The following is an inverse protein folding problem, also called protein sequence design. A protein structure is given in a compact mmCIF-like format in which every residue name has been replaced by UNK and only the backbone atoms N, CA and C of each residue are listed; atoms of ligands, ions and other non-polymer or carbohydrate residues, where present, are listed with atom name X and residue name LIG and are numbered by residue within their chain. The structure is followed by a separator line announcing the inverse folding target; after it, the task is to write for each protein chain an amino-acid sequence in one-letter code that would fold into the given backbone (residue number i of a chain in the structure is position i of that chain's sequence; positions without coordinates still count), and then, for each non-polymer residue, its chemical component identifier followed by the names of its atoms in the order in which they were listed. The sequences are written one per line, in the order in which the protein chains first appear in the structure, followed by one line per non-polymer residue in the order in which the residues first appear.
data_IF_443193577351
#
_entry.id   IF_443193577351
#
_cell.length_a   1.000
_cell.length_b   1.000
_cell.length_c   1.000
_cell.angle_alpha   90.00
_cell.angle_beta   90.00
_cell.angle_gamma   90.00
#
_symmetry.space_group_name_H-M   'P 1'
#
loop_
_entity.id
_entity.type
_entity.pdbx_description
1 polymer ?
#
# COMPACT_ATOMS: atom_id res chain seq x y z
N UNK A 1 -5.03 -23.59 8.57
CA UNK A 1 -5.21 -22.27 8.92
C UNK A 1 -4.66 -22.09 7.62
N UNK A 2 -4.66 -21.52 7.25
CA UNK A 2 -4.00 -20.84 5.77
C UNK A 2 -2.84 -19.99 5.70
N UNK A 3 -1.85 -19.87 5.71
CA UNK A 3 -0.87 -18.90 4.84
C UNK A 3 -0.67 -18.20 4.09
N UNK A 4 -0.89 -17.06 3.11
CA UNK A 4 -0.61 -16.71 1.84
C UNK A 4 0.50 -15.78 1.83
N UNK A 5 1.35 -15.56 1.43
CA UNK A 5 2.64 -14.83 1.51
C UNK A 5 1.75 -13.32 0.78
N UNK A 6 2.53 -12.27 1.48
CA UNK A 6 1.92 -10.54 1.44
C UNK A 6 2.54 -10.11 1.68
N UNK A 7 2.99 -9.48 0.47
CA UNK A 7 3.83 -7.22 0.88
C UNK A 7 2.70 -6.86 1.78
N UNK A 8 3.57 -6.74 2.96
CA UNK A 8 2.45 -5.51 3.80
C UNK A 8 2.87 -4.67 4.13
N UNK A 9 1.65 -3.16 4.36
CA UNK A 9 3.02 -2.05 4.97
C UNK A 9 1.30 -1.49 6.07
N UNK A 10 2.18 -0.82 7.16
CA UNK A 10 1.89 -0.10 7.82
C UNK A 10 1.71 1.20 7.95
N UNK A 11 0.12 2.15 8.12
CA UNK A 11 0.48 3.55 8.28
C UNK A 11 -0.59 3.85 9.40
N UNK A 12 0.13 5.05 10.12
CA UNK A 12 -0.58 5.71 11.12
C UNK A 12 -0.95 7.48 10.76
N UNK A 13 -1.69 7.42 12.04
CA UNK A 13 -2.55 8.92 11.94
C UNK A 13 -2.98 9.02 12.57
N UNK A 14 -2.71 10.75 13.79
CA UNK A 14 -3.24 10.98 15.09
C UNK A 14 -4.54 11.54 14.75
N UNK A 15 -5.40 11.32 15.93
CA UNK A 15 -6.73 11.88 15.71
C UNK A 15 -6.85 13.39 16.13
N UNK A 16 -5.72 13.68 17.23
CA UNK A 16 -6.13 15.16 17.49
C UNK A 16 -6.01 15.95 16.57
N UNK A 17 -4.58 15.89 15.10
CA UNK A 17 -4.55 16.94 14.00
C UNK A 17 -6.04 16.79 13.30
N UNK A 18 -6.05 15.80 13.20
CA UNK A 18 -7.72 16.19 12.16
C UNK A 18 -8.85 17.64 12.41
N UNK A 19 -8.78 18.15 10.91
CA UNK A 19 -9.66 18.99 11.08
C UNK A 19 -11.21 19.42 11.17
N UNK A 20 -11.43 18.87 12.20
CA UNK A 20 -13.09 18.67 13.12
C UNK A 20 -13.04 19.11 14.14
N UNK A 21 -14.61 19.70 14.67
CA UNK A 21 -14.71 19.70 15.96
C UNK A 21 -15.24 18.62 16.60
N UNK A 22 -15.88 17.63 16.07
CA UNK A 22 -16.43 16.48 16.22
C UNK A 22 -15.57 15.12 16.48
N UNK A 23 -15.32 14.69 17.88
CA UNK A 23 -14.60 13.83 17.92
C UNK A 23 -14.44 12.74 16.92
N UNK A 24 -15.91 12.08 16.72
CA UNK A 24 -16.49 10.67 16.00
C UNK A 24 -15.82 11.22 14.19
N UNK A 25 -15.89 12.77 14.29
CA UNK A 25 -15.25 12.87 12.51
C UNK A 25 -13.48 12.69 12.72
N UNK A 26 -13.06 13.17 13.48
CA UNK A 26 -11.47 13.31 13.58
C UNK A 26 -11.11 11.34 13.89
N UNK A 27 -12.20 10.99 14.75
CA UNK A 27 -11.22 9.49 14.68
C UNK A 27 -11.54 9.00 12.99
N UNK A 28 -12.77 8.89 12.30
CA UNK A 28 -12.90 8.52 11.03
C UNK A 28 -12.16 9.19 9.59
N UNK A 29 -11.52 10.55 9.93
CA UNK A 29 -10.67 11.28 9.37
C UNK A 29 -9.35 10.29 9.41
N UNK A 30 -9.04 10.53 10.65
CA UNK A 30 -7.68 9.72 11.22
C UNK A 30 -7.60 7.84 10.62
N UNK A 31 -8.72 7.71 10.54
CA UNK A 31 -8.95 6.44 9.86
C UNK A 31 -8.31 6.40 8.31
N UNK A 32 -8.77 7.71 7.72
CA UNK A 32 -8.50 7.55 6.52
C UNK A 32 -7.11 7.77 6.07
N UNK A 33 -6.39 8.93 6.92
CA UNK A 33 -5.44 9.13 6.89
C UNK A 33 -4.38 8.42 7.34
N UNK A 34 -4.58 7.34 7.70
CA UNK A 34 -3.45 6.29 8.16
C UNK A 34 -3.72 5.50 7.07
N UNK A 35 -4.71 5.30 6.27
CA UNK A 35 -5.14 4.89 5.28
C UNK A 35 -4.02 4.67 4.38
N UNK A 36 -4.09 6.08 4.11
CA UNK A 36 -3.37 7.13 2.94
C UNK A 36 -1.73 6.74 3.22
N UNK A 37 -1.07 6.77 4.30
CA UNK A 37 -0.09 6.75 4.75
C UNK A 37 0.43 4.91 4.50
N UNK A 38 -0.76 4.16 5.08
CA UNK A 38 -0.39 2.60 4.53
C UNK A 38 -0.20 2.01 2.68
N UNK A 39 -1.31 2.94 2.18
CA UNK A 39 -0.81 3.12 0.63
C UNK A 39 0.51 3.58 0.04
N UNK A 40 0.47 4.74 1.08
CA UNK A 40 2.48 5.73 0.26
C UNK A 40 3.11 4.39 0.90
N UNK A 41 3.47 3.97 1.89
CA UNK A 41 4.31 2.91 2.17
C UNK A 41 4.17 1.53 1.53
N UNK A 42 3.25 1.42 1.20
CA UNK A 42 3.14 -0.11 0.32
C UNK A 42 3.90 0.57 -0.93
N UNK A 43 3.48 1.42 -1.59
CA UNK A 43 4.12 1.74 -2.65
C UNK A 43 5.54 1.93 -2.91
N UNK A 44 5.91 2.22 -1.81
CA UNK A 44 7.35 1.78 -1.39
C UNK A 44 8.02 0.98 -1.23
N UNK A 45 7.32 0.28 -0.42
CA UNK A 45 8.24 -1.00 -0.51
C UNK A 45 8.07 -2.05 -1.72
N UNK A 46 6.52 -1.84 -2.76
CA UNK A 46 6.61 -2.48 -4.24
C UNK A 46 7.41 -1.94 -5.23
N UNK A 47 7.77 -0.45 -4.72
CA UNK A 47 8.89 0.31 -5.55
C UNK A 47 10.61 -0.77 -5.22
N UNK A 48 10.96 -1.01 -4.35
CA UNK A 48 12.04 -2.06 -4.04
C UNK A 48 11.80 -2.91 -4.53
N UNK A 49 11.10 -3.74 -4.86
CA UNK A 49 11.11 -4.95 -5.65
C UNK A 49 11.85 -5.46 -7.12
N UNK A 50 12.83 -6.15 -7.12
CA UNK A 50 13.67 -6.56 -8.61
C UNK A 50 12.75 -7.07 -9.35
N UNK A 51 12.63 -6.36 -10.22
CA UNK A 51 11.74 -6.70 -11.37
C UNK A 51 12.89 -7.69 -12.67
N UNK A 52 13.83 -7.00 -12.64
CA UNK A 52 14.89 -7.76 -13.50
C UNK A 52 16.25 -7.56 -13.36
N UNK A 53 17.04 -8.47 -13.36
CA UNK A 53 18.83 -8.32 -13.24
C UNK A 53 18.85 -7.36 -11.88
N UNK A 54 18.97 -5.74 -11.64
CA UNK A 54 19.26 -4.98 -11.16
C UNK A 54 18.28 -3.73 -11.23
N UNK A 55 17.04 -3.95 -11.69
CA UNK A 55 16.11 -3.32 -12.02
C UNK A 55 14.96 -3.52 -11.18
N UNK A 56 14.42 -1.96 -10.52
CA UNK A 56 13.48 -2.20 -9.45
C UNK A 56 12.03 -2.02 -10.17
N UNK A 57 11.30 -2.60 -10.02
CA UNK A 57 9.89 -2.43 -9.86
C UNK A 57 9.97 -0.18 -10.22
N UNK A 58 10.30 0.37 -9.35
CA UNK A 58 10.10 1.51 -9.13
C UNK A 58 11.15 2.39 -10.02
N UNK A 59 12.43 1.95 -10.55
CA UNK A 59 12.77 2.25 -11.64
C UNK A 59 12.03 2.11 -13.32
N UNK A 60 11.49 0.97 -13.28
CA UNK A 60 10.45 0.35 -14.39
C UNK A 60 9.41 1.17 -14.70
N UNK A 61 9.23 1.76 -13.98
CA UNK A 61 7.69 2.50 -13.76
C UNK A 61 7.99 4.22 -14.32
N UNK A 62 9.33 4.46 -14.24
CA UNK A 62 10.00 5.46 -14.69
C UNK A 62 9.42 5.31 -16.42
N UNK A 63 9.45 4.24 -16.82
CA UNK A 63 9.65 4.55 -18.50
C UNK A 63 8.67 3.66 -18.85
N UNK A 64 7.67 2.73 -18.18
CA UNK A 64 6.33 2.18 -18.25
C UNK A 64 4.93 3.13 -18.09
N UNK A 65 4.28 3.75 -18.74
CA UNK A 65 2.94 4.69 -18.15
C UNK A 65 2.25 3.15 -17.71
N UNK A 66 2.45 1.69 -18.53
CA UNK A 66 1.66 0.33 -18.39
C UNK A 66 1.94 0.07 -17.16
N UNK A 67 3.32 -0.09 -17.03
CA UNK A 67 3.51 -0.34 -15.27
C UNK A 67 3.11 0.20 -14.06
N UNK A 68 3.43 1.63 -14.19
CA UNK A 68 2.64 2.52 -12.95
C UNK A 68 1.34 2.61 -13.07
N UNK A 69 0.72 2.17 -14.45
CA UNK A 69 -1.22 2.42 -13.93
C UNK A 69 -0.96 0.69 -13.36
N UNK A 70 -1.04 0.00 -13.40
CA UNK A 70 -0.96 -1.07 -12.73
C UNK A 70 -0.52 -1.67 -11.75
N UNK A 71 0.51 -1.03 -10.89
CA UNK A 71 1.12 -0.85 -10.04
C UNK A 71 -0.03 -0.26 -8.86
N UNK A 72 -0.11 1.31 -9.40
CA UNK A 72 -1.19 2.03 -8.86
C UNK A 72 -2.82 1.49 -8.27
N UNK A 73 -3.13 0.36 -9.66
CA UNK A 73 -4.29 -0.32 -9.37
C UNK A 73 -4.26 -1.06 -7.99
N UNK A 74 -2.89 -1.69 -8.22
CA UNK A 74 -2.20 -3.20 -7.43
C UNK A 74 -2.71 -2.80 -6.10
N UNK A 75 -2.07 -1.16 -5.80
CA UNK A 75 -1.85 -0.53 -4.52
C UNK A 75 -3.26 -0.40 -3.76
N UNK A 76 -3.94 0.57 -4.53
CA UNK A 76 -5.87 0.78 -4.60
C UNK A 76 -6.70 -0.61 -4.07
N UNK A 77 -5.88 -1.51 -4.70
CA UNK A 77 -7.02 -2.96 -4.74
C UNK A 77 -6.28 -4.04 -3.25
N UNK A 78 -5.50 -2.93 -2.33
CA UNK A 78 -4.76 -3.82 -1.49
C UNK A 78 -5.74 -4.03 -0.46
N UNK A 79 -5.56 -5.59 0.28
CA UNK A 79 -6.62 -6.05 1.45
C UNK A 79 -6.20 -4.73 2.79
N UNK A 80 -7.65 -4.88 3.41
CA UNK A 80 -7.20 -3.89 4.46
C UNK A 80 -7.01 -4.89 5.69
N UNK A 81 -6.13 -5.66 6.22
CA UNK A 81 -5.83 -6.48 7.25
C UNK A 81 -6.34 -5.96 8.30
N UNK A 82 -6.36 -4.96 8.89
CA UNK A 82 -6.32 -4.78 10.67
C UNK A 82 -6.64 -2.86 10.45
N UNK A 83 -7.19 -2.42 11.06
CA UNK A 83 -7.64 -1.50 11.54
C UNK A 83 -8.11 -0.62 12.86
N UNK A 84 -6.80 -0.59 14.00
CA UNK A 84 -7.14 -0.56 15.30
C UNK A 84 -6.53 0.68 15.85
N UNK A 85 -6.96 1.35 17.00
CA UNK A 85 -6.30 2.17 17.67
C UNK A 85 -4.75 2.10 18.14
N UNK A 86 -3.91 2.78 18.25
CA UNK A 86 -2.50 2.57 18.81
C UNK A 86 -2.54 3.43 20.22
N UNK A 87 -2.33 3.24 20.97
CA UNK A 87 -2.45 4.08 22.31
C UNK A 87 -3.78 4.98 22.45
N UNK A 88 -3.81 6.31 23.17
CA UNK A 88 -5.11 7.07 23.09
C UNK A 88 -5.20 8.16 21.92
N UNK A 89 -4.43 8.53 21.08
CA UNK A 89 -4.99 9.29 20.05
C UNK A 89 -4.25 9.39 18.67
N UNK A 90 -4.05 7.55 18.16
CA UNK A 90 -3.46 7.63 17.14
C UNK A 90 -4.42 6.38 16.28
N UNK A 91 -4.46 5.80 14.99
CA UNK A 91 -4.82 4.79 14.64
C UNK A 91 -4.19 4.41 13.74
N UNK A 92 -3.44 3.02 13.45
CA UNK A 92 -2.92 1.86 12.50
C UNK A 92 -3.75 1.36 11.88
N UNK A 93 -3.21 1.35 10.30
CA UNK A 93 -3.86 0.85 9.02
C UNK A 93 -2.78 -0.55 8.39
N UNK A 94 -3.28 -1.45 8.50
CA UNK A 94 -2.51 -2.52 7.73
C UNK A 94 -2.73 -3.05 6.84
N UNK A 95 -2.19 -3.19 5.17
CA UNK A 95 -2.57 -3.42 4.00
C UNK A 95 -2.06 -4.54 3.36
N UNK A 96 -2.72 -5.04 2.95
CA UNK A 96 -1.30 -6.37 1.91
C UNK A 96 -2.22 -6.82 0.94
N UNK A 97 -1.12 -7.00 0.08
CA UNK A 97 -1.07 -7.63 -2.10
C UNK A 97 -0.24 -8.94 -1.31
N UNK A 98 -1.09 -10.21 -2.13
CA UNK A 98 -0.31 -11.34 -2.33
C UNK A 98 0.87 -11.33 -2.74
N UNK A 99 1.75 -11.77 -2.23
CA UNK A 99 3.04 -12.25 -3.43
C UNK A 99 3.12 -12.52 -4.71
N UNK A 100 1.49 -13.62 -4.98
CA UNK A 100 1.35 -13.76 -6.31
C UNK A 100 0.92 -13.15 -7.31
N UNK A 101 0.12 -11.95 -6.44
CA UNK A 101 -0.06 -11.25 -7.19
C UNK A 101 0.99 -9.76 -7.92
N UNK A 102 1.58 -9.52 -6.90
CA UNK A 102 3.43 -9.08 -7.49
C UNK A 102 3.86 -9.95 -8.52
N UNK A 103 4.28 -11.34 -8.25
CA UNK A 103 4.58 -11.80 -9.44
C UNK A 103 4.10 -11.76 -10.51
N UNK A 104 2.72 -11.85 -10.64
CA UNK A 104 2.01 -11.95 -12.05
C UNK A 104 2.44 -10.42 -12.57
N UNK A 105 2.41 -9.03 -11.53
CA UNK A 105 2.59 -7.88 -12.71
C UNK A 105 4.00 -8.00 -12.89
N UNK A 106 5.07 -8.59 -12.37
CA UNK A 106 6.63 -8.69 -12.83
C UNK A 106 6.66 -9.75 -14.24
N UNK A 107 5.88 -10.67 -13.88
CA UNK A 107 5.89 -11.65 -15.02
C UNK A 107 5.52 -11.10 -16.26
N UNK A 108 3.99 -9.99 -15.89
CA UNK A 108 3.81 -9.34 -17.57
C UNK A 108 4.82 -8.32 -17.76
N UNK A 109 5.14 -7.41 -17.05
CA UNK A 109 6.43 -6.86 -17.84
C UNK A 109 7.24 -7.08 -18.34
N UNK A 110 8.08 -8.79 -18.13
CA UNK A 110 9.16 -9.14 -18.49
C UNK A 110 8.63 -9.83 -19.66
N UNK A 111 7.71 -9.98 -19.87
CA UNK A 111 7.01 -10.62 -20.94
C UNK A 111 6.08 -9.74 -22.31
N UNK A 112 6.44 -8.40 -22.07
CA UNK A 112 6.21 -6.99 -22.88
C UNK A 112 4.89 -6.81 -22.94
N UNK A 113 3.72 -7.12 -21.89
CA UNK A 113 2.53 -7.05 -21.68
C UNK A 113 2.51 -5.23 -20.90
N UNK A 114 3.37 -4.96 -20.53
CA UNK A 114 3.42 -3.88 -19.13
C UNK A 114 4.60 -3.00 -19.83
#
# INVERSE_FOLDING_TARGET
KYYVPSVTAIGFSSIAIQPSKSLNQRRLMAIRAAKLDAYRNLTEQLHGIYIQGETTIGEAVLTSDKLGAALRGTVIGARTVKIEPTGSDTYQVELAVSQTHVDRLIKAYRNGLL
#
